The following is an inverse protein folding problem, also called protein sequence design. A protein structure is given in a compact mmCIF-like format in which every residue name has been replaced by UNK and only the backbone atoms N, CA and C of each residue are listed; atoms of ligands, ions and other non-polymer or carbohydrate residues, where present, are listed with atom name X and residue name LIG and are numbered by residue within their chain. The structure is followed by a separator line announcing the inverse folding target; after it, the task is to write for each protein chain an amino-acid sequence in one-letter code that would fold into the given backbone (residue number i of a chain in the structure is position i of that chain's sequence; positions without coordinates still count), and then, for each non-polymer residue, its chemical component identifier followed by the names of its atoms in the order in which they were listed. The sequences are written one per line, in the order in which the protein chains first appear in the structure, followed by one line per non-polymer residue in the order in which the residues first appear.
data_IF_404760405000
#
_entry.id   IF_404760405000
#
_cell.length_a   1.000
_cell.length_b   1.000
_cell.length_c   1.000
_cell.angle_alpha   90.00
_cell.angle_beta   90.00
_cell.angle_gamma   90.00
#
_symmetry.space_group_name_H-M   'P 1'
#
loop_
_entity.id
_entity.type
_entity.pdbx_description
1 polymer ?
#
# COMPACT_ATOMS: atom_id res chain seq x y z
N UNK A 1 -5.94 18.91 47.82
CA UNK A 1 -6.82 18.75 47.15
C UNK A 1 -5.55 18.84 45.66
N UNK A 2 -5.57 17.31 45.45
CA UNK A 2 -5.32 16.39 44.45
C UNK A 2 -5.96 16.47 43.28
N UNK A 3 -5.56 17.57 41.89
CA UNK A 3 -6.64 17.76 40.94
C UNK A 3 -5.93 16.55 39.58
N UNK A 4 -6.83 15.40 39.78
CA UNK A 4 -6.10 14.35 38.80
C UNK A 4 -7.00 14.57 37.58
N UNK A 5 -6.52 14.39 36.42
CA UNK A 5 -7.25 14.97 35.22
C UNK A 5 -7.26 12.82 34.74
N UNK A 6 -8.74 12.78 34.59
CA UNK A 6 -9.00 11.20 34.61
C UNK A 6 -8.64 10.80 33.40
N UNK A 7 -7.85 9.49 33.31
CA UNK A 7 -7.29 9.47 31.63
C UNK A 7 -9.27 9.33 30.90
N UNK A 8 -9.23 9.31 29.66
CA UNK A 8 -10.33 8.63 28.71
C UNK A 8 -10.61 7.54 28.78
N UNK A 9 -11.48 7.02 28.72
CA UNK A 9 -12.05 5.41 28.25
C UNK A 9 -11.49 5.23 27.06
N UNK A 10 -11.92 6.07 26.08
CA UNK A 10 -11.91 5.64 24.93
C UNK A 10 -10.00 5.42 24.45
N UNK A 11 -8.99 6.19 25.21
CA UNK A 11 -7.60 5.72 25.48
C UNK A 11 -7.81 4.29 24.99
N UNK A 12 -7.65 3.75 26.25
CA UNK A 12 -7.29 2.26 27.38
C UNK A 12 -7.77 1.03 25.49
N UNK A 13 -8.86 1.31 25.08
CA UNK A 13 -9.41 0.78 23.76
C UNK A 13 -8.50 0.81 22.57
N UNK A 14 -8.21 2.05 22.27
CA UNK A 14 -7.14 2.51 21.48
C UNK A 14 -5.87 1.99 21.68
N UNK A 15 -5.04 1.78 22.67
CA UNK A 15 -4.07 1.13 22.60
C UNK A 15 -4.20 -0.22 22.68
N UNK A 16 -4.98 -0.79 23.05
CA UNK A 16 -5.47 -2.20 22.94
C UNK A 16 -5.27 -2.63 21.51
N UNK A 17 -6.22 -1.32 20.36
CA UNK A 17 -5.74 -2.11 19.16
C UNK A 17 -4.47 -1.29 18.33
N UNK A 18 -3.70 -0.46 19.06
CA UNK A 18 -2.48 -0.33 18.45
C UNK A 18 -1.63 -1.71 19.13
N UNK A 19 -1.79 -1.99 19.80
CA UNK A 19 -1.34 -3.52 20.30
C UNK A 19 -1.63 -4.56 19.51
N UNK A 20 -2.79 -4.89 19.27
CA UNK A 20 -3.53 -5.87 18.31
C UNK A 20 -2.90 -5.47 17.31
N UNK A 21 -2.28 -4.64 16.27
CA UNK A 21 -1.59 -4.14 15.28
C UNK A 21 -0.07 -4.43 15.31
N UNK A 22 0.01 -4.91 16.01
CA UNK A 22 1.94 -4.84 16.65
C UNK A 22 2.14 -3.67 16.87
N UNK A 23 1.79 -2.74 17.21
CA UNK A 23 2.20 -1.03 17.44
C UNK A 23 2.83 -0.77 18.60
N UNK A 24 3.85 -0.75 19.17
CA UNK A 24 4.07 -0.13 20.89
C UNK A 24 3.55 0.79 21.13
N UNK A 25 3.17 0.80 22.32
CA UNK A 25 2.72 2.28 23.00
C UNK A 25 3.89 2.73 24.02
N UNK A 26 4.55 3.75 23.63
CA UNK A 26 5.47 4.27 25.39
C UNK A 26 4.74 5.34 25.63
N UNK A 27 5.42 5.58 27.25
CA UNK A 27 4.69 6.92 27.90
C UNK A 27 6.03 7.46 28.30
N UNK A 28 6.25 8.88 27.93
CA UNK A 28 7.55 9.79 27.83
C UNK A 28 6.65 11.30 28.85
N UNK A 29 7.12 10.98 30.56
CA UNK A 29 6.29 12.08 31.08
C UNK A 29 7.40 12.81 32.07
N UNK A 30 7.21 14.42 32.21
CA UNK A 30 8.28 14.79 33.28
C UNK A 30 7.51 15.10 34.78
N UNK A 31 6.68 13.65 34.68
CA UNK A 31 5.97 13.93 35.85
C UNK A 31 6.65 12.81 36.91
N UNK A 32 6.44 12.49 38.29
CA UNK A 32 7.00 11.16 38.90
C UNK A 32 6.55 9.79 38.97
N UNK A 33 7.16 8.87 38.81
CA UNK A 33 7.16 7.76 38.12
C UNK A 33 5.95 7.06 39.01
N UNK A 34 5.80 6.95 39.71
CA UNK A 34 4.40 6.29 40.52
C UNK A 34 3.33 6.85 40.13
N UNK A 35 3.54 8.58 39.81
CA UNK A 35 2.29 9.18 38.79
C UNK A 35 2.32 8.68 37.14
N UNK A 36 3.26 8.02 36.92
CA UNK A 36 3.26 8.13 35.46
C UNK A 36 2.85 6.01 34.99
N UNK A 37 3.36 5.60 36.41
CA UNK A 37 2.77 4.26 36.63
C UNK A 37 1.18 4.27 36.66
N UNK A 38 0.75 4.98 37.29
CA UNK A 38 -0.90 5.10 37.97
C UNK A 38 -1.58 5.22 36.79
N UNK A 39 -1.23 6.13 35.77
CA UNK A 39 -1.73 6.82 34.50
C UNK A 39 -1.19 5.80 33.50
N UNK A 40 -0.33 5.08 33.37
CA UNK A 40 0.17 4.15 32.26
C UNK A 40 -0.79 3.03 32.78
N UNK A 41 -0.91 2.92 33.80
CA UNK A 41 -1.94 1.37 34.24
C UNK A 41 -3.53 1.80 34.13
N UNK A 42 -3.87 2.87 34.15
CA UNK A 42 -5.48 3.36 33.80
C UNK A 42 -5.18 3.35 32.85
N UNK A 43 -4.17 3.92 31.91
CA UNK A 43 -4.79 3.82 29.95
C UNK A 43 -4.42 2.35 29.59
N UNK A 44 -4.02 1.61 29.90
CA UNK A 44 -3.59 0.09 29.19
C UNK A 44 -1.92 0.27 28.58
N UNK A 45 -1.37 1.64 29.09
CA UNK A 45 -0.29 1.06 28.52
C UNK A 45 0.80 0.55 29.40
N UNK A 46 0.95 -0.02 30.48
CA UNK A 46 1.74 -0.63 31.41
C UNK A 46 0.95 -1.76 31.91
N UNK A 47 1.51 -2.62 31.87
CA UNK A 47 1.09 -4.05 32.81
C UNK A 47 1.47 -3.78 34.34
N UNK A 48 0.57 -4.90 34.92
CA UNK A 48 0.68 -4.29 36.43
C UNK A 48 2.38 -4.56 37.02
N UNK A 49 2.93 -5.14 36.60
CA UNK A 49 4.32 -5.64 36.52
C UNK A 49 5.59 -4.52 35.92
N UNK A 50 5.22 -3.37 35.30
CA UNK A 50 5.72 -2.77 33.90
C UNK A 50 7.18 -2.07 34.89
N UNK A 51 8.29 -2.27 33.78
CA UNK A 51 9.44 -1.28 34.19
C UNK A 51 9.27 0.11 33.82
N UNK A 52 9.63 0.90 34.46
CA UNK A 52 9.67 2.32 34.65
C UNK A 52 11.30 2.58 34.78
N UNK A 53 11.30 3.55 33.80
CA UNK A 53 13.05 4.19 33.49
C UNK A 53 12.95 5.43 33.89
N UNK A 54 13.89 6.36 34.48
CA UNK A 54 13.69 7.61 34.62
C UNK A 54 14.59 8.78 33.81
N UNK A 55 14.55 9.67 33.92
CA UNK A 55 15.35 10.34 32.96
C UNK A 55 17.03 10.11 32.87
N UNK A 56 17.08 9.87 34.47
CA UNK A 56 18.39 9.90 35.20
C UNK A 56 19.19 8.90 34.36
N UNK A 57 18.35 7.74 34.42
CA UNK A 57 18.87 6.20 34.16
C UNK A 57 18.65 5.87 32.56
N UNK A 58 17.79 6.85 32.16
CA UNK A 58 18.00 6.68 30.03
C UNK A 58 18.96 7.34 29.44
N UNK A 59 19.74 8.37 30.77
CA UNK A 59 21.20 8.96 29.75
C UNK A 59 22.48 8.11 30.01
N UNK A 60 22.29 6.92 30.79
CA UNK A 60 22.94 6.13 30.78
C UNK A 60 23.05 5.21 29.91
N UNK A 61 21.87 4.60 28.85
CA UNK A 61 21.41 3.42 28.20
C UNK A 61 21.85 4.02 26.74
N UNK A 62 21.98 5.65 26.48
CA UNK A 62 22.14 6.27 25.60
C UNK A 62 23.55 5.75 25.43
N UNK A 63 24.26 5.77 25.95
CA UNK A 63 25.51 5.60 25.73
C UNK A 63 26.17 3.82 26.09
N UNK A 64 25.35 3.01 26.35
CA UNK A 64 25.46 1.55 26.44
C UNK A 64 25.57 1.14 24.87
N UNK A 65 26.22 -0.61 24.93
CA UNK A 65 25.82 -0.89 24.06
C UNK A 65 24.57 -1.30 23.37
N UNK A 66 24.30 -1.62 22.17
CA UNK A 66 22.99 -1.49 21.01
C UNK A 66 22.34 -2.90 21.94
N UNK A 67 22.50 -3.39 23.09
CA UNK A 67 21.85 -4.66 23.68
C UNK A 67 20.42 -4.44 24.85
N UNK A 68 20.16 -3.31 25.15
CA UNK A 68 19.69 -3.17 26.56
C UNK A 68 18.55 -3.26 25.84
N UNK A 69 17.45 -4.09 26.46
CA UNK A 69 15.78 -4.17 26.58
C UNK A 69 14.98 -3.22 26.50
N UNK A 70 15.26 -1.85 25.61
CA UNK A 70 14.31 -1.23 25.36
C UNK A 70 12.96 -1.57 24.89
N UNK A 71 13.29 -2.56 23.97
CA UNK A 71 11.63 -3.20 24.25
C UNK A 71 10.37 -3.79 24.98
N UNK A 72 11.32 -3.66 26.33
CA UNK A 72 10.23 -3.93 27.38
C UNK A 72 9.78 -2.89 28.47
N UNK A 73 10.71 -1.62 28.25
CA UNK A 73 10.22 -0.20 29.16
C UNK A 73 9.03 0.37 28.48
N UNK A 74 7.79 0.37 29.25
CA UNK A 74 6.51 1.35 28.39
C UNK A 74 6.65 2.53 29.01
N UNK A 75 7.38 2.93 30.63
CA UNK A 75 7.19 4.44 31.00
C UNK A 75 8.29 4.93 31.31
N UNK A 76 8.67 5.65 30.73
CA UNK A 76 9.43 6.67 31.43
C UNK A 76 9.04 8.33 31.65
N UNK A 77 9.90 8.56 32.63
CA UNK A 77 9.03 9.05 34.02
C UNK A 77 10.41 10.28 34.20
N UNK A 78 9.94 11.56 35.05
CA UNK A 78 10.60 12.84 34.79
C UNK A 78 11.84 13.13 33.59
N UNK A 79 11.43 12.82 32.42
CA UNK A 79 12.15 12.91 31.03
C UNK A 79 11.90 14.44 30.90
N UNK A 80 13.57 14.94 30.25
CA UNK A 80 13.49 16.46 30.12
C UNK A 80 13.18 16.63 28.37
N UNK A 81 13.04 17.36 27.46
CA UNK A 81 12.50 17.56 26.54
C UNK A 81 13.90 17.10 25.33
N UNK A 82 15.49 17.63 26.02
CA UNK A 82 16.14 16.70 25.32
C UNK A 82 16.33 14.82 25.37
N UNK A 83 15.75 14.44 26.48
CA UNK A 83 15.84 13.33 26.41
C UNK A 83 14.92 12.41 25.68
N UNK A 84 13.86 12.77 25.49
CA UNK A 84 12.33 12.76 24.54
C UNK A 84 13.54 12.96 22.98
N UNK A 85 14.22 13.34 22.90
CA UNK A 85 14.88 13.07 22.03
C UNK A 85 15.63 12.30 21.70
N UNK A 86 16.58 12.09 22.95
CA UNK A 86 17.14 10.54 22.70
C UNK A 86 16.63 8.92 22.96
N UNK A 87 15.22 9.32 23.39
CA UNK A 87 14.47 8.42 23.00
C UNK A 87 14.04 8.03 21.95
N UNK A 88 13.82 9.13 20.70
CA UNK A 88 13.52 8.79 19.77
C UNK A 88 15.03 7.99 18.94
N UNK A 89 15.75 8.81 19.09
CA UNK A 89 16.67 8.04 18.74
C UNK A 89 16.85 6.64 19.01
N UNK A 90 16.95 6.45 19.94
CA UNK A 90 17.38 5.31 20.58
C UNK A 90 16.37 4.17 19.91
N UNK A 91 14.61 4.35 19.93
CA UNK A 91 14.24 3.41 18.87
C UNK A 91 14.40 3.13 17.40
N UNK A 92 14.95 4.70 16.97
CA UNK A 92 15.31 4.54 15.55
C UNK A 92 16.28 3.86 15.23
N UNK A 93 16.87 4.17 16.39
CA UNK A 93 18.68 2.90 15.73
C UNK A 93 18.51 1.16 15.84
N UNK A 94 17.37 1.04 16.77
CA UNK A 94 16.73 -0.37 16.79
C UNK A 94 15.80 -0.88 15.54
N UNK A 95 15.72 0.50 14.59
CA UNK A 95 15.34 0.08 13.35
C UNK A 95 13.48 -0.16 13.43
N UNK A 96 12.84 1.03 14.49
CA UNK A 96 11.52 0.95 14.61
C UNK A 96 11.38 2.63 13.68
N UNK A 97 10.24 2.66 13.40
CA UNK A 97 9.40 4.04 12.98
C UNK A 97 8.73 4.60 14.07
N UNK A 98 8.81 5.61 14.44
CA UNK A 98 8.79 6.45 15.64
C UNK A 98 7.65 7.46 15.22
N UNK A 99 6.52 7.27 15.71
CA UNK A 99 5.30 8.21 16.26
C UNK A 99 5.42 9.35 17.58
N UNK A 100 5.72 10.35 17.32
CA UNK A 100 6.00 11.07 18.50
C UNK A 100 4.11 11.79 19.05
N UNK A 101 3.63 11.72 20.21
CA UNK A 101 2.52 12.73 20.27
C UNK A 101 2.79 13.87 21.16
N UNK A 102 2.91 15.20 21.03
CA UNK A 102 3.00 16.11 21.44
C UNK A 102 1.93 17.82 21.50
N UNK A 103 1.82 18.30 22.35
CA UNK A 103 0.80 19.98 22.76
C UNK A 103 1.58 20.82 22.61
N UNK A 104 2.95 21.20 23.78
CA UNK A 104 3.91 22.06 23.67
C UNK A 104 4.58 22.70 23.02
N UNK A 105 5.22 23.78 23.37
CA UNK A 105 6.49 24.43 22.76
C UNK A 105 7.60 23.03 23.03
N UNK A 106 7.71 23.07 23.96
CA UNK A 106 8.90 21.77 24.79
C UNK A 106 8.96 20.52 23.64
N UNK A 107 7.61 20.41 22.74
CA UNK A 107 7.40 18.68 22.18
C UNK A 107 7.85 19.37 21.06
N UNK A 108 7.89 20.30 19.92
CA UNK A 108 8.35 20.61 18.94
C UNK A 108 9.61 19.83 18.39
N UNK A 109 10.69 20.03 18.66
CA UNK A 109 11.98 19.33 18.55
C UNK A 109 11.70 18.15 18.37
N UNK A 110 11.19 16.80 19.19
CA UNK A 110 10.66 16.13 19.07
C UNK A 110 9.88 15.55 18.01
N UNK A 111 8.98 16.61 17.96
CA UNK A 111 7.52 16.23 17.01
C UNK A 111 8.66 16.03 15.59
N UNK A 112 9.68 17.16 15.16
CA UNK A 112 10.08 17.16 13.89
C UNK A 112 11.12 16.41 13.71
N UNK A 113 11.42 15.36 14.79
CA UNK A 113 12.92 14.33 15.22
C UNK A 113 12.25 12.64 14.69
N UNK A 114 10.95 12.88 14.97
CA UNK A 114 10.26 11.88 14.98
C UNK A 114 9.90 11.29 13.87
N UNK A 115 9.98 10.01 12.88
CA UNK A 115 9.38 9.87 11.70
C UNK A 115 8.14 10.22 11.37
N UNK A 116 7.15 10.18 12.30
CA UNK A 116 5.64 11.23 12.05
C UNK A 116 5.51 12.00 13.67
N UNK A 117 5.74 13.44 13.28
CA UNK A 117 5.40 14.01 14.60
C UNK A 117 3.65 14.46 14.58
N UNK A 118 3.20 14.17 15.47
CA UNK A 118 1.69 14.27 16.03
C UNK A 118 1.26 15.25 16.74
N UNK A 119 0.55 16.22 16.69
CA UNK A 119 0.05 17.96 17.37
C UNK A 119 -1.33 17.27 17.86
N UNK A 120 -1.98 18.02 19.14
CA UNK A 120 -3.06 18.17 19.49
C UNK A 120 -3.43 19.03 18.68
N UNK A 121 -4.51 19.19 17.76
CA UNK A 121 -5.64 20.63 17.11
C UNK A 121 -5.69 21.49 18.25
N UNK A 122 -6.70 21.51 19.46
CA UNK A 122 -7.40 21.93 20.13
C UNK A 122 -6.56 22.48 21.81
N UNK A 123 -5.97 21.54 21.71
CA UNK A 123 -4.81 21.85 23.24
C UNK A 123 -3.59 22.36 22.70
N UNK A 124 -2.91 22.10 21.37
CA UNK A 124 -1.74 22.44 21.03
C UNK A 124 -1.70 23.60 20.78
N UNK A 125 -0.39 23.97 20.92
CA UNK A 125 0.65 25.43 20.88
C UNK A 125 0.48 25.16 19.21
N UNK A 126 0.44 26.47 18.46
CA UNK A 126 1.03 27.09 16.92
C UNK A 126 2.29 26.17 16.74
N UNK A 127 3.45 26.14 17.56
CA UNK A 127 4.41 25.87 17.07
C UNK A 127 4.62 24.53 17.35
N UNK A 128 3.81 23.85 18.12
CA UNK A 128 3.84 22.07 18.03
C UNK A 128 3.12 21.74 16.66
N UNK A 129 1.80 22.33 16.37
CA UNK A 129 1.11 22.45 15.06
C UNK A 129 2.07 22.26 14.07
N UNK A 130 2.65 23.20 13.67
CA UNK A 130 3.60 23.41 12.81
C UNK A 130 4.94 22.25 12.50
N UNK A 131 5.77 22.43 13.59
CA UNK A 131 6.11 21.46 13.64
C UNK A 131 5.82 19.45 13.48
N UNK A 132 4.47 19.27 13.40
CA UNK A 132 4.28 18.18 13.55
C UNK A 132 4.02 17.53 11.84
N UNK A 133 3.83 16.16 11.65
CA UNK A 133 3.09 16.00 9.68
C UNK A 133 1.46 15.61 10.04
N UNK A 134 1.57 15.83 11.55
CA UNK A 134 -0.15 15.26 11.20
C UNK A 134 -0.76 15.76 12.43
N UNK A 135 -2.27 16.47 12.35
CA UNK A 135 -2.58 17.93 13.61
C UNK A 135 -4.28 16.64 13.89
N UNK A 136 -3.99 16.38 14.98
CA UNK A 136 -5.27 16.05 15.74
C UNK A 136 -6.30 17.19 15.93
N UNK A 137 -7.42 17.12 14.81
CA UNK A 137 -8.31 18.45 14.53
C UNK A 137 -9.25 18.50 16.12
N UNK A 138 -9.49 16.95 16.61
CA UNK A 138 -10.35 16.80 17.61
C UNK A 138 -9.93 16.47 19.53
N UNK A 139 -8.51 16.29 19.25
CA UNK A 139 -7.73 15.70 20.11
C UNK A 139 -7.89 14.32 20.67
N UNK A 140 -8.34 13.73 19.62
CA UNK A 140 -8.51 12.55 20.20
C UNK A 140 -7.59 11.04 19.82
N UNK A 141 -6.97 11.25 20.86
CA UNK A 141 -5.89 9.35 20.83
C UNK A 141 -6.60 8.27 19.54
N UNK A 142 -7.74 7.83 19.85
CA UNK A 142 -8.22 7.07 18.72
C UNK A 142 -8.30 7.04 17.39
N UNK A 143 -7.84 8.80 16.85
CA UNK A 143 -8.01 9.12 15.49
C UNK A 143 -6.50 8.63 14.78
N UNK A 144 -5.69 8.50 15.74
CA UNK A 144 -4.14 7.62 15.38
C UNK A 144 -4.22 5.60 15.10
N UNK A 145 -5.26 5.39 15.49
CA UNK A 145 -5.56 3.90 15.04
C UNK A 145 -6.09 4.07 13.75
N UNK A 146 -7.52 5.05 13.74
CA UNK A 146 -7.77 5.42 11.89
C UNK A 146 -7.03 6.07 11.06
N UNK A 147 -5.61 6.56 11.56
CA UNK A 147 -4.54 6.98 10.84
C UNK A 147 -3.88 5.87 10.14
N UNK A 148 -3.65 4.91 11.43
CA UNK A 148 -2.70 4.11 11.06
C UNK A 148 -3.38 2.77 10.26
N UNK A 149 -4.61 2.57 10.61
CA UNK A 149 -5.62 1.71 9.41
C UNK A 149 -5.43 2.46 7.69
N UNK A 150 -5.60 3.43 8.11
CA UNK A 150 -5.80 3.97 6.69
C UNK A 150 -4.18 4.30 5.48
N UNK A 151 -3.22 4.63 6.53
CA UNK A 151 -1.73 4.32 6.08
C UNK A 151 -1.63 3.12 5.71
N UNK A 152 -2.08 1.91 6.16
CA UNK A 152 -1.65 0.81 5.23
C UNK A 152 -2.63 0.10 4.96
N UNK A 153 -4.12 0.70 4.17
CA UNK A 153 -4.42 0.60 3.33
C UNK A 153 -4.34 1.45 1.74
N UNK A 154 -3.72 2.35 2.18
CA UNK A 154 -2.84 3.17 1.02
C UNK A 154 -1.63 2.65 0.47
N UNK A 155 -0.95 2.22 1.71
CA UNK A 155 0.35 1.49 1.27
C UNK A 155 0.05 -0.07 0.40
N UNK A 156 -1.02 -0.48 0.90
CA UNK A 156 -1.27 -1.91 0.06
C UNK A 156 -1.71 -1.72 -1.56
N UNK A 157 -2.49 -0.32 -1.53
CA UNK A 157 -3.22 0.14 -2.75
C UNK A 157 -2.20 0.66 -3.41
N UNK A 158 -1.46 1.16 -3.07
CA UNK A 158 0.01 1.79 -3.64
C UNK A 158 0.22 -0.26 -4.26
N UNK A 159 0.91 -0.53 -3.89
CA UNK A 159 1.57 -1.88 -3.76
C UNK A 159 0.93 -2.81 -5.07
N UNK A 160 -0.48 -2.72 -4.94
CA UNK A 160 -1.72 -2.86 -6.30
C UNK A 160 -1.62 -2.43 -7.29
N UNK A 161 -1.78 -0.94 -7.64
CA UNK A 161 -1.57 -0.36 -8.67
C UNK A 161 -0.49 -0.29 -8.85
N UNK A 162 0.44 -0.07 -8.88
CA UNK A 162 2.13 -0.63 -9.00
C UNK A 162 2.46 -1.52 -9.90
N UNK A 163 1.47 -2.72 -9.45
CA UNK A 163 1.64 -4.05 -10.04
C UNK A 163 1.31 -4.05 -11.16
N UNK A 164 -0.62 -3.39 -11.24
CA UNK A 164 -0.98 -3.31 -12.30
C UNK A 164 -0.35 -2.59 -13.47
N UNK A 165 -0.28 -0.90 -13.42
CA UNK A 165 0.83 -0.67 -14.15
C UNK A 165 2.05 -1.02 -15.15
N UNK A 166 2.91 -1.61 -14.22
CA UNK A 166 4.00 -1.93 -14.52
C UNK A 166 3.77 -3.69 -15.35
N UNK A 167 3.08 -4.23 -14.60
CA UNK A 167 2.63 -5.50 -15.39
C UNK A 167 2.24 -5.04 -16.99
N UNK A 168 1.20 -4.11 -17.33
CA UNK A 168 0.69 -3.32 -18.42
C UNK A 168 2.01 -3.07 -19.29
N UNK A 169 3.19 -2.55 -18.74
CA UNK A 169 3.83 -1.33 -19.37
C UNK A 169 4.94 -2.66 -19.82
N UNK A 170 5.22 -4.08 -18.81
CA UNK A 170 5.99 -4.69 -19.24
C UNK A 170 5.25 -5.68 -21.04
N UNK A 171 4.02 -5.68 -20.78
CA UNK A 171 3.51 -6.43 -21.89
C UNK A 171 3.50 -5.57 -23.22
N UNK A 172 3.69 -4.24 -22.77
CA UNK A 172 3.82 -3.51 -24.23
C UNK A 172 4.99 -3.68 -24.29
N UNK A 173 6.08 -3.94 -23.73
CA UNK A 173 7.55 -3.66 -24.25
C UNK A 173 7.71 -5.21 -24.72
N UNK A 174 7.50 -6.20 -24.27
CA UNK A 174 7.16 -7.44 -24.46
C UNK A 174 6.90 -7.85 -25.53
N UNK A 175 5.76 -7.37 -26.19
CA UNK A 175 4.71 -7.82 -27.19
C UNK A 175 5.51 -6.83 -28.28
N UNK A 176 5.49 -5.79 -28.21
CA UNK A 176 6.67 -4.98 -29.52
C UNK A 176 7.94 -5.40 -29.42
N UNK A 177 8.80 -5.62 -28.41
CA UNK A 177 9.86 -6.60 -28.52
C UNK A 177 10.15 -7.93 -29.52
N UNK A 178 9.10 -8.77 -29.17
CA UNK A 178 9.31 -10.34 -29.14
C UNK A 178 8.81 -9.94 -30.70
N UNK A 179 7.92 -9.37 -31.55
CA UNK A 179 6.78 -9.07 -32.40
C UNK A 179 8.41 -8.71 -33.27
N UNK A 180 8.93 -7.47 -33.29
CA UNK A 180 10.21 -7.34 -33.85
C UNK A 180 11.46 -8.40 -34.42
N UNK A 181 11.81 -9.24 -32.94
CA UNK A 181 12.35 -10.06 -32.86
C UNK A 181 12.22 -11.87 -34.34
N UNK A 182 10.76 -11.43 -33.87
CA UNK A 182 9.82 -12.39 -34.87
C UNK A 182 9.65 -12.44 -35.96
N UNK A 183 9.94 -10.84 -36.88
CA UNK A 183 10.02 -10.38 -37.56
C UNK A 183 8.43 -10.68 -38.17
N UNK A 184 7.51 -10.21 -37.00
CA UNK A 184 6.05 -9.90 -36.82
C UNK A 184 5.85 -8.31 -37.86
N UNK A 185 4.70 -8.17 -37.72
CA UNK A 185 4.24 -6.57 -38.26
C UNK A 185 4.47 -6.10 -37.13
N UNK A 186 4.51 -4.66 -36.52
CA UNK A 186 4.36 -4.14 -35.54
C UNK A 186 3.38 -3.61 -34.99
N UNK A 187 2.63 -4.63 -33.76
CA UNK A 187 1.91 -4.94 -32.94
C UNK A 187 0.89 -3.89 -32.24
N UNK A 188 1.60 -3.00 -32.02
CA UNK A 188 1.39 -1.58 -31.37
C UNK A 188 1.94 -0.33 -32.21
N UNK A 189 1.33 0.80 -32.68
CA UNK A 189 1.90 2.23 -32.62
C UNK A 189 2.31 2.73 -31.40
N UNK A 190 2.92 4.06 -31.70
CA UNK A 190 3.50 4.76 -30.71
C UNK A 190 2.51 5.68 -30.31
N UNK A 191 1.55 6.29 -30.72
CA UNK A 191 0.13 6.93 -30.44
C UNK A 191 -0.85 5.42 -29.68
N UNK A 192 -1.01 4.12 -30.12
CA UNK A 192 -1.75 3.41 -29.29
C UNK A 192 -1.34 3.47 -28.11
N UNK A 193 0.33 2.98 -28.25
CA UNK A 193 0.86 2.86 -26.26
C UNK A 193 0.19 4.06 -25.92
N UNK A 194 0.67 4.92 -26.12
CA UNK A 194 0.39 6.58 -25.81
C UNK A 194 -1.04 6.80 -24.80
N UNK A 195 -2.15 6.06 -25.76
CA UNK A 195 -3.57 6.05 -25.76
C UNK A 195 -3.47 4.53 -24.69
N UNK A 196 -3.04 3.50 -24.50
CA UNK A 196 -3.39 2.76 -23.39
C UNK A 196 -2.41 3.52 -22.33
N UNK A 197 -1.37 3.73 -22.20
CA UNK A 197 -0.45 4.14 -21.13
C UNK A 197 -1.36 5.90 -20.49
N UNK A 198 -2.07 6.50 -21.01
CA UNK A 198 -2.64 7.54 -20.45
C UNK A 198 -4.25 7.72 -20.38
N UNK A 199 -4.82 6.72 -21.35
CA UNK A 199 -6.24 6.64 -21.54
C UNK A 199 -6.95 5.67 -21.15
N UNK A 200 -6.14 4.55 -21.21
CA UNK A 200 -6.90 3.37 -20.97
C UNK A 200 -6.67 2.77 -19.26
N UNK A 201 -5.05 2.67 -18.91
CA UNK A 201 -4.46 2.19 -17.68
C UNK A 201 -4.79 3.24 -16.51
N UNK A 202 -4.76 4.89 -17.00
CA UNK A 202 -4.61 5.72 -16.21
C UNK A 202 -6.00 5.05 -14.74
N UNK A 203 -7.21 5.63 -15.62
CA UNK A 203 -8.80 5.15 -14.72
C UNK A 203 -8.75 4.34 -13.47
N UNK A 204 -8.07 2.69 -14.24
CA UNK A 204 -7.99 2.04 -13.39
C UNK A 204 -7.02 1.29 -12.41
N UNK A 205 -5.76 2.37 -12.57
CA UNK A 205 -5.12 2.43 -11.27
C UNK A 205 -5.57 3.58 -10.58
N UNK A 206 -6.02 4.83 -10.12
CA UNK A 206 -6.54 5.23 -9.92
C UNK A 206 -7.85 4.66 -8.61
N UNK A 207 -9.00 3.86 -9.80
CA UNK A 207 -9.90 3.25 -9.00
C UNK A 207 -9.30 2.10 -7.85
N UNK A 208 -8.40 1.32 -8.29
CA UNK A 208 -7.31 0.67 -7.43
C UNK A 208 -6.74 1.35 -6.28
N UNK A 209 -6.71 2.61 -6.48
CA UNK A 209 -6.10 3.32 -5.43
C UNK A 209 -6.95 4.32 -4.44
N UNK A 210 -8.09 3.57 -4.80
CA UNK A 210 -9.02 3.99 -3.77
C UNK A 210 -10.06 3.02 -2.86
N UNK A 211 -9.09 1.70 -3.13
CA UNK A 211 -10.02 0.47 -2.65
C UNK A 211 -10.19 0.91 -1.15
N UNK A 212 -10.68 0.13 -0.43
CA UNK A 212 -11.34 0.76 1.27
C UNK A 212 -10.90 -0.51 1.99
N UNK A 213 -9.26 -1.36 1.16
CA UNK A 213 -8.92 -2.63 1.74
C UNK A 213 -9.51 -4.00 1.95
N UNK A 214 -9.04 -5.18 1.91
CA UNK A 214 -8.98 -6.16 2.33
C UNK A 214 -9.52 -6.92 3.99
N UNK A 215 -10.04 -7.60 4.28
CA UNK A 215 -10.06 -7.74 5.82
C UNK A 215 -9.58 -6.97 6.70
N UNK A 216 -8.98 -7.69 8.43
CA UNK A 216 -8.92 -6.11 9.10
C UNK A 216 -7.44 -6.44 8.60
N UNK A 217 -6.97 -5.19 8.33
CA UNK A 217 -5.95 -4.58 8.36
C UNK A 217 -4.60 -4.35 9.28
N UNK A 218 -5.65 -3.98 9.98
CA UNK A 218 -4.84 -4.19 11.58
C UNK A 218 -4.64 -5.32 12.60
N UNK A 219 -4.80 -6.28 11.53
CA UNK A 219 -4.56 -8.03 12.63
C UNK A 219 -3.60 -8.30 11.71
N UNK A 220 -2.71 -7.02 10.88
CA UNK A 220 -1.25 -7.70 10.28
C UNK A 220 -0.30 -6.93 11.36
N UNK A 221 1.12 -7.21 11.43
CA UNK A 221 2.25 -6.44 12.24
C UNK A 221 2.58 -5.75 10.94
N UNK A 222 3.20 -4.78 11.44
CA UNK A 222 4.21 -3.66 10.82
C UNK A 222 4.74 -3.70 10.04
N UNK A 223 4.51 -3.40 9.09
CA UNK A 223 5.92 -3.84 7.77
C UNK A 223 7.21 -3.64 8.12
N UNK A 224 8.49 -3.97 7.90
CA UNK A 224 10.07 -3.84 8.10
C UNK A 224 9.81 -2.75 7.43
N UNK A 225 10.34 -1.52 7.75
CA UNK A 225 10.83 -0.10 7.09
C UNK A 225 11.75 -0.40 5.75
N UNK A 226 12.56 -1.51 5.61
CA UNK A 226 14.05 -1.54 4.70
C UNK A 226 12.89 -2.37 3.70
N UNK A 227 11.80 -2.98 4.00
CA UNK A 227 11.09 -3.61 2.63
C UNK A 227 10.96 -2.84 1.55
N UNK A 228 11.23 -2.90 0.39
CA UNK A 228 10.99 -2.44 -0.58
C UNK A 228 9.77 -2.24 -1.18
N UNK A 229 8.95 -1.27 -1.85
CA UNK A 229 7.67 -0.77 -2.11
C UNK A 229 7.55 -2.66 -3.03
N UNK A 230 8.02 -2.28 -3.83
CA UNK A 230 7.45 -3.85 -4.48
C UNK A 230 8.83 -5.01 -4.39
N UNK A 231 8.03 -5.94 -3.64
CA UNK A 231 8.77 -6.97 -3.00
C UNK A 231 8.90 -8.22 -4.37
N UNK A 232 10.28 -9.15 -4.33
CA UNK A 232 10.27 -10.11 -5.31
C UNK A 232 9.00 -10.70 -5.47
N UNK A 233 8.59 -10.98 -4.62
CA UNK A 233 7.26 -11.44 -5.11
C UNK A 233 6.24 -11.27 -5.80
N UNK A 234 6.34 -9.54 -5.42
CA UNK A 234 5.36 -8.75 -6.33
C UNK A 234 5.95 -8.62 -7.75
N UNK A 235 7.25 -8.57 -8.03
CA UNK A 235 8.54 -8.53 -9.02
C UNK A 235 7.90 -9.54 -10.25
N UNK A 236 8.20 -10.64 -9.70
CA UNK A 236 8.18 -12.39 -10.23
C UNK A 236 6.42 -12.26 -10.36
N UNK A 237 4.84 -11.56 -9.96
CA UNK A 237 3.93 -11.62 -10.14
C UNK A 237 3.70 -10.62 -11.81
N UNK A 238 4.13 -9.63 -11.37
CA UNK A 238 4.24 -8.52 -12.65
C UNK A 238 4.28 -9.02 -13.69
N UNK A 239 5.98 -9.76 -13.39
CA UNK A 239 6.47 -10.02 -14.63
C UNK A 239 5.69 -11.55 -15.32
N UNK A 240 5.01 -12.63 -14.31
CA UNK A 240 3.78 -13.72 -14.84
C UNK A 240 2.75 -13.01 -15.52
N UNK A 241 2.21 -12.06 -14.91
CA UNK A 241 0.69 -10.82 -15.88
C UNK A 241 1.53 -10.36 -16.69
N UNK A 242 2.45 -9.63 -17.36
CA UNK A 242 2.95 -9.14 -17.92
C UNK A 242 3.49 -9.56 -19.14
N UNK A 243 4.12 -11.21 -18.91
CA UNK A 243 4.28 -12.27 -19.78
C UNK A 243 2.92 -12.89 -20.46
N UNK A 244 1.97 -12.95 -19.55
CA UNK A 244 0.91 -13.61 -20.14
C UNK A 244 0.08 -12.89 -20.67
N UNK A 245 -0.32 -11.36 -20.72
CA UNK A 245 -1.13 -10.56 -21.58
C UNK A 245 -0.09 -10.14 -22.69
N UNK A 246 0.92 -10.77 -22.73
CA UNK A 246 2.15 -10.74 -23.74
C UNK A 246 1.90 -11.51 -25.04
N UNK A 247 1.74 -12.85 -24.20
CA UNK A 247 1.52 -13.80 -24.99
C UNK A 247 0.44 -13.93 -25.57
N UNK A 248 -0.92 -13.47 -25.19
CA UNK A 248 -1.92 -13.69 -25.45
C UNK A 248 -2.21 -12.39 -26.66
N UNK A 249 -1.70 -11.29 -26.92
CA UNK A 249 -1.53 -10.21 -27.27
C UNK A 249 -0.71 -11.23 -28.87
N UNK A 250 0.53 -11.15 -28.58
CA UNK A 250 1.06 -11.93 -29.95
C UNK A 250 0.42 -12.81 -30.33
N UNK A 251 -0.31 -14.02 -29.53
CA UNK A 251 -1.55 -15.04 -30.34
C UNK A 251 -2.29 -14.54 -31.32
N UNK A 252 -2.91 -13.50 -30.52
CA UNK A 252 -4.26 -12.47 -31.67
C UNK A 252 -3.41 -11.84 -32.67
N UNK A 253 -2.13 -11.55 -32.32
CA UNK A 253 -1.61 -11.02 -33.97
C UNK A 253 -0.89 -12.01 -34.90
N UNK A 254 -0.85 -13.07 -34.29
CA UNK A 254 -0.12 -14.15 -35.58
C UNK A 254 -2.02 -15.12 -35.87
N UNK A 255 -2.79 -15.19 -35.06
CA UNK A 255 -4.00 -15.44 -35.45
C UNK A 255 -4.63 -14.85 -36.58
N UNK A 256 -4.50 -13.35 -36.46
CA UNK A 256 -4.94 -12.70 -37.07
C UNK A 256 -4.08 -12.46 -38.67
N UNK A 257 -2.97 -11.99 -38.42
CA UNK A 257 -1.88 -12.34 -39.67
C UNK A 257 -1.88 -13.44 -40.72
N UNK A 258 -2.18 -14.91 -40.06
CA UNK A 258 -1.44 -15.62 -40.60
C UNK A 258 -2.99 -16.81 -40.50
N UNK A 259 -3.86 -16.89 -39.75
CA UNK A 259 -5.36 -17.80 -39.41
C UNK A 259 -6.56 -16.62 -40.42
N UNK A 260 -6.45 -15.94 -40.00
CA UNK A 260 -7.35 -14.77 -40.78
C UNK A 260 -7.12 -13.75 -41.74
N UNK A 261 -5.92 -14.00 -42.29
CA UNK A 261 -4.80 -13.38 -43.24
C UNK A 261 -5.09 -11.94 -43.63
N UNK A 262 -5.53 -11.38 -42.09
CA UNK A 262 -5.47 -9.90 -42.37
C UNK A 262 -4.10 -9.22 -42.47
N UNK A 263 -4.31 -8.03 -43.08
CA UNK A 263 -3.70 -7.06 -43.65
C UNK A 263 -2.92 -6.83 -42.76
N UNK A 264 -1.47 -6.20 -42.86
CA UNK A 264 -0.61 -5.73 -41.44
C UNK A 264 -1.68 -4.47 -40.78
N UNK A 265 -2.64 -3.21 -41.33
CA UNK A 265 -2.93 -2.31 -40.85
C UNK A 265 -4.11 -3.09 -39.86
N UNK A 266 -4.75 -3.71 -40.42
CA UNK A 266 -5.54 -4.67 -39.56
C UNK A 266 -5.53 -5.53 -38.47
N UNK A 267 -4.08 -6.23 -38.46
CA UNK A 267 -3.49 -6.99 -37.59
C UNK A 267 -3.20 -6.25 -36.47
N UNK A 268 -2.61 -5.40 -36.22
CA UNK A 268 -2.09 -4.18 -35.96
C UNK A 268 -3.29 -3.72 -34.66
N UNK A 269 -4.49 -3.24 -35.38
CA UNK A 269 -5.93 -3.17 -35.10
C UNK A 269 -6.44 -4.06 -33.93
N UNK A 270 -6.17 -5.05 -34.29
CA UNK A 270 -6.62 -6.65 -33.48
C UNK A 270 -6.15 -6.49 -32.10
N UNK A 271 -4.52 -6.43 -32.35
CA UNK A 271 -3.46 -6.18 -31.54
C UNK A 271 -3.54 -4.81 -30.31
N UNK A 272 -4.07 -4.32 -31.05
CA UNK A 272 -4.23 -2.86 -30.09
C UNK A 272 -5.42 -3.72 -29.07
N UNK A 273 -6.61 -3.89 -29.61
CA UNK A 273 -8.00 -4.14 -29.02
C UNK A 273 -7.78 -5.40 -28.29
N UNK A 274 -6.60 -6.45 -28.63
CA UNK A 274 -6.42 -7.11 -27.58
C UNK A 274 -5.58 -6.86 -26.43
N UNK A 275 -5.21 -6.01 -26.53
CA UNK A 275 -4.36 -5.82 -25.06
C UNK A 275 -4.82 -4.55 -24.66
N UNK A 276 -5.44 -3.95 -25.19
CA UNK A 276 -6.42 -2.63 -24.15
C UNK A 276 -7.38 -3.37 -23.47
N UNK A 277 -7.76 -4.66 -23.99
CA UNK A 277 -8.86 -5.41 -23.14
C UNK A 277 -8.65 -6.43 -22.54
N UNK A 278 -7.10 -7.18 -22.84
CA UNK A 278 -6.69 -7.81 -21.66
C UNK A 278 -6.12 -6.76 -20.59
N UNK A 279 -5.72 -5.56 -20.52
CA UNK A 279 -4.95 -4.89 -19.47
C UNK A 279 -6.10 -4.66 -18.51
N UNK A 280 -7.96 -4.32 -19.41
CA UNK A 280 -8.78 -3.94 -18.27
C UNK A 280 -9.50 -5.05 -18.00
N UNK A 281 -9.45 -6.62 -18.12
CA UNK A 281 -9.21 -7.62 -17.54
C UNK A 281 -8.45 -8.06 -16.43
N UNK A 282 -7.28 -7.32 -16.24
CA UNK A 282 -5.96 -7.48 -15.58
C UNK A 282 -6.65 -7.38 -14.08
N UNK A 283 -7.39 -5.88 -13.72
CA UNK A 283 -7.46 -5.12 -13.07
C UNK A 283 -8.17 -6.54 -12.09
N UNK A 284 -9.01 -7.25 -12.36
CA UNK A 284 -9.85 -8.31 -11.65
C UNK A 284 -8.52 -8.88 -10.97
N UNK A 285 -7.28 -9.30 -11.49
CA UNK A 285 -6.50 -10.07 -11.09
C UNK A 285 -6.00 -9.31 -9.69
N UNK A 286 -6.05 -8.45 -9.77
CA UNK A 286 -5.65 -7.57 -8.57
C UNK A 286 -6.15 -7.99 -7.01
N UNK A 287 -7.31 -8.43 -7.26
CA UNK A 287 -7.87 -9.00 -5.54
C UNK A 287 -6.82 -9.73 -5.27
N UNK A 288 -7.22 -9.56 -3.64
CA UNK A 288 -6.49 -10.49 -2.81
C UNK A 288 -6.26 -11.70 -2.36
N UNK A 289 -5.19 -12.58 -2.06
CA UNK A 289 -4.76 -14.03 -2.32
C UNK A 289 -6.13 -14.70 -1.54
N UNK A 290 -6.72 -14.60 -0.55
CA UNK A 290 -8.09 -14.98 -0.24
C UNK A 290 -9.21 -14.49 -0.38
N UNK A 291 -9.28 -13.69 -1.54
CA UNK A 291 -10.54 -13.28 -1.50
C UNK A 291 -11.61 -14.00 -2.54
N UNK A 292 -12.76 -14.33 -2.34
CA UNK A 292 -13.89 -14.70 -3.56
C UNK A 292 -13.59 -13.84 -5.14
N UNK A 293 -13.91 -14.68 -5.75
CA UNK A 293 -13.92 -14.58 -7.76
C UNK A 293 -14.58 -13.28 -7.59
N UNK A 294 -16.11 -13.14 -7.09
CA UNK A 294 -17.13 -12.48 -7.72
C UNK A 294 -17.06 -11.08 -6.42
N UNK A 295 -16.81 -11.60 -5.31
CA UNK A 295 -17.01 -10.47 -3.99
C UNK A 295 -15.94 -10.16 -3.57
N UNK A 296 -15.25 -9.56 -3.61
CA UNK A 296 -13.53 -9.20 -3.38
C UNK A 296 -13.39 -7.48 -3.00
N UNK A 297 -12.60 -6.73 -2.84
CA UNK A 297 -12.11 -5.50 -2.83
C UNK A 297 -12.43 -4.84 -4.28
N UNK A 298 -11.86 -5.07 -5.18
CA UNK A 298 -11.95 -4.86 -6.69
C UNK A 298 -13.02 -4.82 -7.12
N UNK A 299 -14.11 -6.04 -7.16
CA UNK A 299 -15.52 -5.77 -7.43
C UNK A 299 -16.58 -5.21 -6.97
N UNK A 300 -16.35 -4.82 -5.32
CA UNK A 300 -17.18 -4.14 -4.63
C UNK A 300 -16.75 -2.63 -4.84
N UNK A 301 -15.90 -2.07 -5.42
CA UNK A 301 -15.28 -0.68 -5.81
C UNK A 301 -16.05 -0.52 -6.97
N UNK A 302 -17.09 0.22 -6.41
CA UNK A 302 -17.94 0.88 -7.76
C UNK A 302 -17.05 2.21 -8.38
N UNK A 303 -15.76 2.65 -8.41
CA UNK A 303 -15.07 3.11 -8.87
C UNK A 303 -14.38 2.54 -10.53
N UNK A 304 -14.27 1.47 -10.08
CA UNK A 304 -13.69 0.23 -10.81
C UNK A 304 -13.85 -0.07 -12.08
N UNK A 305 -15.24 -0.36 -11.88
CA UNK A 305 -16.86 -0.38 -12.81
C UNK A 305 -16.93 0.89 -13.58
N UNK A 306 -16.85 2.11 -12.51
CA UNK A 306 -16.86 3.49 -13.69
C UNK A 306 -15.49 3.80 -14.14
N UNK A 307 -14.58 3.37 -13.86
CA UNK A 307 -12.95 3.31 -14.43
C UNK A 307 -13.37 2.23 -16.12
N UNK A 308 -13.99 0.93 -15.50
CA UNK A 308 -13.69 0.16 -17.04
C UNK A 308 -14.78 0.71 -17.97
N UNK A 309 -16.15 1.28 -17.51
CA UNK A 309 -17.57 1.85 -18.47
C UNK A 309 -16.43 3.39 -19.21
N UNK A 310 -15.77 4.05 -18.82
CA UNK A 310 -15.29 5.34 -19.01
C UNK A 310 -14.04 4.75 -20.15
N UNK A 311 -13.46 3.47 -19.85
CA UNK A 311 -12.52 2.88 -20.78
C UNK A 311 -12.76 2.06 -21.79
N UNK A 312 -14.09 1.39 -21.87
CA UNK A 312 -15.11 0.84 -22.95
C UNK A 312 -15.58 1.60 -23.97
N UNK A 313 -15.92 3.01 -23.13
CA UNK A 313 -16.46 3.80 -24.17
C UNK A 313 -15.10 4.92 -25.06
N UNK A 314 -14.15 4.94 -24.42
CA UNK A 314 -13.02 5.36 -24.90
C UNK A 314 -12.57 4.75 -26.35
N UNK A 315 -12.41 3.38 -25.85
CA UNK A 315 -12.22 2.52 -26.66
C UNK A 315 -13.02 2.55 -28.05
N UNK A 316 -14.21 2.26 -27.55
CA UNK A 316 -15.85 2.77 -28.47
C UNK A 316 -15.54 3.98 -29.55
N UNK A 317 -15.19 5.07 -28.73
CA UNK A 317 -15.06 6.72 -28.80
C UNK A 317 -13.71 6.55 -30.58
N UNK A 318 -12.59 5.70 -30.24
CA UNK A 318 -11.53 5.37 -30.78
C UNK A 318 -11.92 4.82 -32.33
N UNK A 319 -13.21 4.41 -32.17
CA UNK A 319 -13.18 3.21 -33.78
C UNK A 319 -14.56 4.44 -34.26
N UNK A 320 -15.53 5.10 -33.28
CA UNK A 320 -16.42 6.17 -34.13
C UNK A 320 -16.32 7.33 -33.98
N UNK A 321 -15.07 8.11 -33.77
CA UNK A 321 -14.69 9.39 -34.12
C UNK A 321 -13.38 9.24 -35.07
N UNK A 322 -14.02 9.80 -36.14
CA UNK A 322 -12.78 10.01 -37.42
C UNK A 322 -11.28 10.28 -37.26
N UNK A 323 -11.50 11.58 -36.52
CA UNK A 323 -9.78 11.85 -36.11
C UNK A 323 -9.39 11.25 -35.43
N UNK A 324 -10.19 10.72 -34.07
CA UNK A 324 -9.30 10.00 -33.31
C UNK A 324 -8.96 8.29 -33.70
N UNK A 325 -9.77 8.08 -34.43
CA UNK A 325 -9.25 6.80 -35.57
C UNK A 325 -8.39 6.81 -36.66
N UNK A 326 -8.38 7.90 -37.25
CA UNK A 326 -7.11 8.53 -38.38
C UNK A 326 -5.87 8.94 -37.73
N UNK A 327 -6.20 9.39 -36.15
CA UNK A 327 -4.78 9.39 -35.37
C UNK A 327 -3.85 7.96 -35.05
N UNK A 328 -4.99 7.13 -34.35
CA UNK A 328 -4.58 5.47 -33.81
C UNK A 328 -4.28 4.82 -34.86
N UNK A 329 -4.12 5.51 -36.37
CA UNK A 329 -4.61 4.63 -37.52
C UNK A 329 -5.43 2.97 -37.13
N UNK A 330 -6.70 3.46 -36.81
CA UNK A 330 -7.47 1.88 -36.19
C UNK A 330 -8.49 1.76 -37.68
N UNK A 331 -7.97 0.37 -37.95
CA UNK A 331 -8.93 0.01 -39.11
C UNK A 331 -10.71 -0.65 -38.64
N UNK A 332 -11.74 -0.73 -39.50
CA UNK A 332 -12.63 -1.22 -38.82
C UNK A 332 -12.72 -3.10 -38.84
N UNK A 333 -12.62 -3.53 -37.59
CA UNK A 333 -13.07 -5.02 -37.23
C UNK A 333 -14.24 -5.56 -37.64
N UNK A 334 -14.07 -7.02 -38.92
CA UNK A 334 -15.36 -7.58 -38.76
C UNK A 334 -15.63 -8.32 -37.22
N UNK A 335 -16.91 -9.25 -37.10
CA UNK A 335 -17.25 -9.83 -36.31
C UNK A 335 -16.07 -11.28 -35.93
N UNK A 336 -14.78 -11.53 -36.96
CA UNK A 336 -13.93 -12.95 -36.78
C UNK A 336 -13.05 -11.67 -35.79
N UNK A 337 -12.54 -10.48 -36.33
CA UNK A 337 -11.36 -9.56 -35.74
C UNK A 337 -11.88 -9.50 -34.73
N UNK A 338 -13.05 -8.90 -34.29
CA UNK A 338 -13.47 -8.64 -32.79
C UNK A 338 -13.75 -10.26 -31.78
N UNK A 339 -14.13 -11.17 -32.54
CA UNK A 339 -14.01 -12.43 -31.59
C UNK A 339 -13.17 -12.53 -31.10
N UNK A 340 -11.73 -12.75 -32.16
CA UNK A 340 -10.62 -13.16 -31.87
C UNK A 340 -9.83 -11.97 -30.75
N UNK A 341 -10.12 -10.87 -30.53
CA UNK A 341 -9.44 -9.80 -29.83
C UNK A 341 -10.00 -10.35 -28.73
N UNK A 342 -11.59 -10.35 -28.46
CA UNK A 342 -12.13 -10.64 -26.94
C UNK A 342 -11.81 -12.00 -26.42
N UNK A 343 -12.02 -13.32 -27.47
CA UNK A 343 -11.20 -14.71 -27.17
C UNK A 343 -10.00 -14.36 -26.89
N UNK A 344 -8.36 -13.99 -27.23
CA UNK A 344 -7.18 -13.43 -26.49
C UNK A 344 -7.49 -12.89 -25.42
N UNK A 345 -7.93 -11.62 -25.68
CA UNK A 345 -8.29 -10.70 -24.15
C UNK A 345 -8.39 -11.58 -22.99
N UNK A 346 -9.13 -12.52 -23.19
CA UNK A 346 -9.63 -13.27 -21.46
C UNK A 346 -8.53 -13.81 -21.07
N UNK A 347 -7.60 -14.87 -22.17
CA UNK A 347 -6.73 -15.86 -21.83
C UNK A 347 -5.77 -15.45 -19.92
N UNK A 348 -5.17 -13.80 -20.31
CA UNK A 348 -4.42 -13.61 -18.99
C UNK A 348 -5.18 -13.53 -17.63
N UNK A 349 -6.56 -13.90 -17.67
CA UNK A 349 -7.27 -13.79 -16.63
C UNK A 349 -7.81 -14.78 -15.97
N UNK A 350 -7.25 -15.55 -16.36
CA UNK A 350 -6.90 -17.63 -15.47
C UNK A 350 -6.08 -17.44 -14.89
N UNK A 351 -4.95 -16.69 -14.77
CA UNK A 351 -3.78 -16.95 -14.09
C UNK A 351 -3.56 -16.69 -12.38
N UNK A 352 -2.17 -16.83 -11.71
CA UNK A 352 -2.47 -16.87 -10.13
C UNK A 352 -2.52 -15.15 -9.68
N UNK A 353 -3.37 -15.88 -8.20
CA UNK A 353 -3.97 -14.36 -7.70
C UNK A 353 -2.69 -13.68 -7.33
N UNK A 354 -2.89 -12.38 -7.42
CA UNK A 354 -2.33 -11.45 -6.15
C UNK A 354 -2.26 -11.82 -4.78
N UNK A 355 -0.91 -11.53 -4.45
CA UNK A 355 -0.51 -11.90 -2.97
C UNK A 355 -0.18 -13.20 -2.69
N UNK A 356 -0.62 -14.23 -3.71
CA UNK A 356 -0.54 -15.67 -2.94
C UNK A 356 0.69 -16.63 -2.68
N UNK A 357 2.08 -15.63 -2.93
CA UNK A 357 3.17 -16.37 -2.59
C UNK A 357 3.89 -15.53 -1.15
N UNK A 358 3.50 -14.57 -0.61
CA UNK A 358 3.65 -13.23 0.34
C UNK A 358 3.05 -14.53 1.57
N UNK A 359 2.24 -15.35 1.21
CA UNK A 359 1.76 -16.10 2.41
C UNK A 359 3.02 -17.30 3.04
N UNK A 360 3.55 -18.02 2.00
CA UNK A 360 4.41 -18.87 1.76
C UNK A 360 5.81 -18.31 2.77
N UNK A 361 5.62 -17.44 2.98
CA UNK A 361 7.40 -16.75 3.38
C UNK A 361 7.48 -16.39 4.82
N UNK A 362 6.38 -16.66 5.26
CA UNK A 362 6.33 -15.99 6.79
C UNK A 362 6.05 -17.32 8.55
N UNK A 363 5.88 -18.44 7.70
CA UNK A 363 5.60 -19.59 8.41
C UNK A 363 7.09 -20.40 8.91
N UNK A 364 8.01 -19.90 9.27
CA UNK A 364 8.92 -20.67 9.80
C UNK A 364 10.04 -19.64 10.64
N UNK A 365 9.31 -18.88 11.87
CA UNK A 365 10.06 -19.25 12.84
C UNK A 365 9.49 -19.57 14.13
N UNK A 366 9.87 -20.93 14.18
CA UNK A 366 9.68 -21.16 15.39
C UNK A 366 10.25 -20.80 16.49
N UNK A 367 9.73 -19.87 17.16
CA UNK A 367 10.21 -19.57 18.84
C UNK A 367 10.35 -21.10 19.71
N UNK A 368 11.54 -21.05 19.96
CA UNK A 368 12.11 -21.94 20.77
C UNK A 368 12.06 -21.76 22.53
N UNK A 369 10.47 -22.52 23.25
CA UNK A 369 11.04 -22.55 24.61
C UNK A 369 10.51 -21.35 25.69
N UNK A 370 8.99 -21.35 25.87
CA UNK A 370 8.28 -21.05 27.59
C UNK A 370 7.46 -22.72 28.50
N UNK A 371 8.56 -23.81 28.23
CA UNK A 371 7.89 -24.29 29.13
C UNK A 371 8.75 -24.81 30.37
N UNK A 372 9.06 -25.09 31.46
CA UNK A 372 9.41 -24.82 32.74
C UNK A 372 10.52 -23.65 32.75
N UNK A 373 10.69 -23.01 34.24
CA UNK A 373 10.26 -23.55 35.62
C UNK A 373 9.84 -21.94 36.53
#
# INVERSE_FOLDING_TARGET
MAFRDPPRDDIASAVGALRRAGIGVVMATGDHPSTAVAVARAVGIAATDAVVTTGDELSHLKDAPESVPIARTQVFARVSPRQKLDLIDLFQRDGQVVAMIGDGVNDAPALMKADIGVAMGKRGTEVARDAADMVLLDDRFPTIVIAAREGRVIFDNIRRFAVYLLSCNLAEVLVVALAVVGGLPLPLLPLQILFLNLVTDVFPAFALATGEGEGDVLDQPPRRPKEPIISASLWRMMAGYGVAIAVSTLLALVAARYGLEYDTATTTTVSFVTIALAQLWHVFNMRGPRSAVLCNAVTRNRLVWCALAICLGLIAAAFTIPVLAKALQIQALGIQGWALALGCSVLPSRQDRYGSQSAGAGATFNAPGLHHL
#
